data_IF_339142951535
#
_entry.id   IF_339142951535
#
_cell.length_a   1.000
_cell.length_b   1.000
_cell.length_c   1.000
_cell.angle_alpha   90.00
_cell.angle_beta   90.00
_cell.angle_gamma   90.00
#
_symmetry.space_group_name_H-M   'P 1'
#
loop_
_entity.id
_entity.type
_entity.pdbx_description
1 polymer ?
#
# COMPACT_ATOMS: atom_id res chain seq x y z
N UNK A 1 -8.96 18.63 -22.19
CA UNK A 1 -8.49 18.99 -20.63
C UNK A 1 -7.82 17.13 -20.11
N UNK A 2 -6.54 17.35 -20.46
CA UNK A 2 -5.47 16.14 -20.62
C UNK A 2 -6.05 15.36 -18.70
N UNK A 3 -6.89 14.78 -18.02
CA UNK A 3 -5.77 13.96 -16.75
C UNK A 3 -4.88 13.57 -16.98
N UNK A 4 -3.51 14.13 -16.07
CA UNK A 4 -2.60 14.06 -15.59
C UNK A 4 -2.61 12.38 -15.21
N UNK A 5 -2.47 11.79 -15.33
CA UNK A 5 -2.35 9.94 -15.07
C UNK A 5 -1.23 10.18 -14.09
N UNK A 6 -1.86 9.83 -12.59
CA UNK A 6 -1.00 9.84 -11.16
C UNK A 6 -0.27 8.72 -11.48
N UNK A 7 0.76 8.05 -12.11
CA UNK A 7 1.46 7.07 -12.56
C UNK A 7 2.46 6.76 -11.72
N UNK A 8 2.04 6.38 -9.77
CA UNK A 8 2.82 6.03 -8.89
C UNK A 8 3.85 5.14 -9.68
N UNK A 9 4.63 4.56 -10.83
CA UNK A 9 5.12 3.76 -11.57
C UNK A 9 6.17 2.82 -10.37
N UNK A 10 6.58 3.60 -9.28
CA UNK A 10 6.74 2.50 -8.26
C UNK A 10 6.83 1.50 -7.86
N UNK A 11 7.45 0.50 -7.95
CA UNK A 11 7.37 -0.92 -7.00
C UNK A 11 7.58 -0.37 -5.57
N UNK A 12 6.34 -1.09 -4.78
CA UNK A 12 6.30 -0.33 -2.91
C UNK A 12 6.45 -1.90 -2.26
N UNK A 13 6.76 -2.05 -1.18
CA UNK A 13 7.10 -2.86 -0.46
C UNK A 13 5.86 -2.96 0.86
N UNK A 14 4.69 -2.89 0.96
CA UNK A 14 4.32 -3.11 2.08
C UNK A 14 4.25 -3.83 3.30
N UNK A 15 4.82 -3.70 4.14
CA UNK A 15 5.28 -4.50 5.55
C UNK A 15 4.09 -4.48 6.46
N UNK A 16 3.23 -5.13 6.39
CA UNK A 16 2.21 -5.09 8.02
C UNK A 16 2.92 -5.88 9.07
N UNK A 17 2.75 -5.35 10.10
CA UNK A 17 3.15 -6.00 11.47
C UNK A 17 1.30 -6.08 11.97
N UNK A 18 1.12 -7.32 11.79
CA UNK A 18 -0.14 -7.78 12.71
C UNK A 18 0.54 -8.44 13.94
N UNK A 19 -0.38 -8.29 15.04
CA UNK A 19 0.03 -8.48 16.31
C UNK A 19 1.31 -9.83 16.43
N UNK A 20 2.51 -10.14 17.26
CA UNK A 20 3.11 -10.67 17.72
C UNK A 20 3.84 -11.97 16.73
N UNK A 21 2.44 -12.56 16.13
CA UNK A 21 2.84 -13.60 15.48
C UNK A 21 2.65 -13.52 14.31
N UNK A 22 2.15 -12.51 13.17
CA UNK A 22 2.11 -12.84 11.98
C UNK A 22 2.98 -11.64 11.46
N UNK A 23 3.95 -11.37 10.40
CA UNK A 23 4.46 -10.48 9.55
C UNK A 23 4.00 -11.10 8.37
N UNK A 24 2.90 -9.95 7.96
CA UNK A 24 2.73 -10.25 6.21
C UNK A 24 3.57 -9.48 5.63
N UNK A 25 4.52 -9.72 4.44
CA UNK A 25 4.75 -8.64 3.58
C UNK A 25 4.37 -8.73 2.56
N UNK A 26 3.64 -7.26 1.96
CA UNK A 26 2.86 -7.18 0.60
C UNK A 26 3.99 -6.00 -0.37
N UNK A 27 4.29 -6.86 -1.30
CA UNK A 27 4.87 -6.47 -2.59
C UNK A 27 3.80 -5.77 -3.70
N UNK A 28 3.77 -4.65 -4.10
CA UNK A 28 2.87 -4.74 -5.51
C UNK A 28 3.28 -3.05 -5.52
N UNK A 29 1.84 -2.27 -6.57
CA UNK A 29 2.21 -1.08 -6.86
C UNK A 29 1.20 -0.28 -6.43
N UNK A 30 1.59 1.03 -6.17
CA UNK A 30 -0.03 1.72 -5.62
C UNK A 30 -1.11 1.77 -6.64
N UNK A 31 -2.15 1.54 -6.71
CA UNK A 31 -3.34 1.68 -8.39
C UNK A 31 -3.97 2.83 -7.11
N UNK A 32 -4.26 2.97 -6.57
CA UNK A 32 -5.10 4.20 -5.95
C UNK A 32 -4.90 4.63 -4.23
N UNK A 33 -4.87 6.49 -4.74
CA UNK A 33 -4.81 6.87 -3.47
C UNK A 33 -5.78 7.87 -3.61
N UNK A 34 -6.79 7.58 -2.12
CA UNK A 34 -8.09 8.18 -1.74
C UNK A 34 -6.84 9.40 -0.29
N UNK A 35 -8.31 10.08 0.18
CA UNK A 35 -7.55 10.96 1.51
C UNK A 35 -7.35 10.25 2.65
N UNK A 36 -7.88 8.83 2.90
CA UNK A 36 -8.16 8.00 3.96
C UNK A 36 -7.43 6.59 4.07
N UNK A 37 -6.64 6.32 2.87
CA UNK A 37 -6.47 4.84 2.39
C UNK A 37 -5.67 5.00 0.74
N UNK A 38 -4.53 3.90 1.18
CA UNK A 38 -3.76 3.52 -0.25
C UNK A 38 -4.47 2.00 -0.90
N UNK A 39 -4.64 1.98 -1.84
CA UNK A 39 -4.91 0.58 -2.88
C UNK A 39 -3.50 0.06 -3.14
N UNK A 40 -3.00 -1.11 -2.93
CA UNK A 40 -2.08 -1.69 -3.22
C UNK A 40 -2.27 -3.02 -4.53
N UNK A 41 -1.46 -2.91 -5.59
CA UNK A 41 -1.98 -4.20 -6.28
C UNK A 41 -0.79 -5.07 -6.47
N UNK A 42 -0.92 -6.42 -5.91
CA UNK A 42 0.44 -7.69 -6.13
C UNK A 42 0.63 -8.23 -7.75
N UNK A 43 1.34 -8.66 -7.74
CA UNK A 43 1.73 -9.54 -9.26
C UNK A 43 0.35 -10.32 -9.38
N UNK A 44 -0.14 -11.21 -8.78
CA UNK A 44 -1.56 -11.77 -8.81
C UNK A 44 -2.99 -10.48 -9.07
N UNK A 45 -2.61 -9.82 -9.17
CA UNK A 45 -3.43 -8.35 -9.69
C UNK A 45 -4.33 -8.10 -8.54
N UNK A 46 -4.57 -9.00 -6.98
CA UNK A 46 -5.25 -9.17 -5.81
C UNK A 46 -4.70 -7.28 -5.43
N UNK A 47 -6.12 -7.10 -5.43
CA UNK A 47 -5.88 -5.22 -4.79
C UNK A 47 -6.39 -5.14 -2.98
N UNK A 48 -5.36 -4.75 -1.79
CA UNK A 48 -5.73 -4.37 -0.92
C UNK A 48 -5.35 -3.06 -0.87
N UNK A 49 -6.38 -2.53 0.62
CA UNK A 49 -6.29 -1.38 1.05
C UNK A 49 -6.12 -1.24 2.36
N UNK A 50 -4.99 0.01 2.37
CA UNK A 50 -4.23 0.38 3.76
C UNK A 50 -4.71 2.07 3.87
N UNK A 51 -5.19 1.67 5.37
CA UNK A 51 -5.48 2.86 6.26
C UNK A 51 -4.52 4.28 6.54
N UNK A 52 -3.97 5.17 6.31
CA UNK A 52 -3.30 6.18 6.53
C UNK A 52 -3.10 6.03 8.20
N UNK A 53 -3.78 5.92 8.68
CA UNK A 53 -4.05 6.20 10.39
C UNK A 53 -3.39 4.46 10.53
N UNK A 54 -3.51 3.40 10.29
CA UNK A 54 -2.40 2.33 10.23
C UNK A 54 -1.28 2.15 10.79
N UNK A 55 -0.15 3.62 9.04
CA UNK A 55 0.70 3.63 9.23
C UNK A 55 1.42 4.97 10.24
N UNK A 56 0.70 5.58 10.57
CA UNK A 56 0.91 6.52 11.47
C UNK A 56 1.07 5.71 13.04
N UNK A 57 -0.19 4.55 13.54
CA UNK A 57 0.30 3.38 14.60
C UNK A 57 1.34 2.36 14.26
N UNK A 58 2.01 2.53 13.39
CA UNK A 58 3.39 1.43 13.17
C UNK A 58 2.48 0.22 12.89
N UNK A 59 1.30 0.08 12.66
CA UNK A 59 0.96 -1.65 11.87
C UNK A 59 1.47 -1.55 10.66
N UNK A 60 1.59 -0.62 10.00
CA UNK A 60 1.88 -0.44 8.67
C UNK A 60 3.29 -0.05 8.62
N UNK A 61 4.37 -0.35 7.62
CA UNK A 61 5.28 0.19 6.86
C UNK A 61 5.25 0.06 6.02
N UNK A 62 5.57 1.59 4.56
CA UNK A 62 6.31 1.50 3.48
C UNK A 62 7.84 1.60 3.35
N UNK A 63 8.07 0.71 2.65
CA UNK A 63 9.66 0.41 2.20
C UNK A 63 9.78 0.72 0.91
N UNK A 64 10.69 1.20 0.10
CA UNK A 64 11.44 1.37 -1.20
C UNK A 64 12.71 0.75 -0.82
#
# INVERSE_FOLDING_TARGET
MSSVDFKLQQPIEILIKKSKVSRKTLKGKIVYISEHFITVQNEDHIRESFNFIDFSLGKIQLKH
#
